data_IF_729182622756
#
_entry.id   IF_729182622756
#
_cell.length_a   1.000
_cell.length_b   1.000
_cell.length_c   1.000
_cell.angle_alpha   90.00
_cell.angle_beta   90.00
_cell.angle_gamma   90.00
#
_symmetry.space_group_name_H-M   'P 1'
#
loop_
_entity.id
_entity.type
_entity.pdbx_description
1 polymer ?
#
# COMPACT_ATOMS: atom_id res chain seq x y z
N UNK A 1 0.56 9.90 -24.29
CA UNK A 1 0.62 10.65 -22.87
C UNK A 1 0.39 11.59 -22.68
N UNK A 2 -0.77 12.17 -21.92
CA UNK A 2 -1.16 13.58 -22.27
C UNK A 2 -1.37 13.80 -20.23
N UNK A 3 -0.96 15.36 -20.15
CA UNK A 3 -0.68 15.57 -18.55
C UNK A 3 -1.78 17.36 -18.69
N UNK A 4 -2.58 17.01 -17.87
CA UNK A 4 -3.43 18.25 -17.58
C UNK A 4 -3.57 18.41 -15.96
N UNK A 5 -2.97 20.23 -15.92
CA UNK A 5 -3.11 20.55 -15.05
C UNK A 5 -4.40 21.54 -14.66
N UNK A 6 -4.42 21.53 -12.88
CA UNK A 6 -5.75 22.63 -12.71
C UNK A 6 -5.16 22.99 -11.68
N UNK A 7 -4.98 24.70 -11.67
CA UNK A 7 -4.32 25.18 -10.19
C UNK A 7 -5.91 26.33 -9.58
N UNK A 8 -5.80 26.18 -8.52
CA UNK A 8 -6.66 27.07 -7.84
C UNK A 8 -6.51 27.99 -7.64
N UNK A 9 -5.33 28.50 -7.92
CA UNK A 9 -4.33 30.18 -8.08
C UNK A 9 -3.46 30.14 -9.16
N UNK A 10 -4.47 30.25 -10.75
CA UNK A 10 -3.94 30.51 -11.72
C UNK A 10 -2.51 31.75 -11.80
N UNK A 11 -2.86 32.62 -10.96
CA UNK A 11 -2.04 33.77 -10.44
C UNK A 11 -0.85 33.73 -9.68
N UNK A 12 -0.75 32.46 -8.98
CA UNK A 12 0.25 32.42 -8.12
C UNK A 12 1.30 31.02 -8.43
N UNK A 13 -0.16 29.97 -9.23
CA UNK A 13 1.00 28.84 -9.49
C UNK A 13 1.40 28.52 -11.06
N UNK A 14 2.30 27.99 -11.50
CA UNK A 14 2.81 27.96 -12.79
C UNK A 14 3.03 26.37 -12.48
N UNK A 15 2.60 25.33 -13.39
CA UNK A 15 3.40 24.18 -13.71
C UNK A 15 3.86 24.01 -15.03
N UNK A 16 5.34 23.40 -14.90
CA UNK A 16 5.96 23.23 -16.04
C UNK A 16 5.91 21.90 -16.44
N UNK A 17 5.63 21.33 -17.23
CA UNK A 17 5.87 19.66 -18.05
C UNK A 17 7.27 19.90 -18.48
N UNK A 18 8.13 19.00 -18.70
CA UNK A 18 9.48 18.91 -19.19
C UNK A 18 9.83 17.45 -19.53
N UNK A 19 10.10 16.91 -20.89
CA UNK A 19 10.51 15.41 -20.33
C UNK A 19 12.57 15.85 -21.33
N UNK A 20 12.82 15.20 -20.16
CA UNK A 20 14.38 14.97 -19.85
C UNK A 20 14.83 13.53 -19.71
N UNK A 21 15.31 12.57 -20.55
CA UNK A 21 15.98 11.38 -20.57
C UNK A 21 15.11 10.46 -20.59
N UNK A 22 13.70 10.29 -21.22
CA UNK A 22 12.49 10.04 -21.69
C UNK A 22 11.88 9.63 -20.58
N UNK A 23 12.29 10.21 -19.06
CA UNK A 23 11.53 11.16 -18.17
C UNK A 23 10.28 12.26 -18.31
N UNK A 24 8.98 12.24 -17.56
CA UNK A 24 8.43 13.54 -17.72
C UNK A 24 8.42 14.25 -16.29
N UNK A 25 8.78 15.47 -16.17
CA UNK A 25 9.07 16.26 -15.04
C UNK A 25 8.28 16.96 -14.68
N UNK A 26 7.37 16.79 -13.56
CA UNK A 26 6.32 18.20 -13.63
C UNK A 26 7.07 18.91 -12.43
N UNK A 27 7.35 20.12 -12.44
CA UNK A 27 7.43 20.80 -12.39
C UNK A 27 6.67 21.82 -11.46
N UNK A 28 6.03 22.32 -10.46
CA UNK A 28 5.14 23.24 -9.68
C UNK A 28 6.04 24.23 -9.24
N UNK A 29 5.98 25.79 -9.31
CA UNK A 29 6.29 27.01 -9.58
C UNK A 29 5.43 27.73 -8.79
N UNK A 30 5.87 28.66 -8.01
CA UNK A 30 4.85 29.32 -6.95
C UNK A 30 5.63 30.84 -7.14
N UNK A 31 4.81 31.80 -7.33
CA UNK A 31 5.12 32.95 -7.15
C UNK A 31 4.93 34.13 -5.91
N UNK A 32 6.11 34.74 -5.63
CA UNK A 32 6.44 35.84 -4.15
C UNK A 32 6.35 35.22 -2.87
N UNK A 33 7.22 36.05 -2.17
CA UNK A 33 7.11 35.67 -0.79
C UNK A 33 5.89 35.30 -0.15
N UNK A 34 5.25 34.37 -0.01
CA UNK A 34 4.00 34.35 0.72
C UNK A 34 4.10 32.79 1.81
N UNK A 35 3.06 32.67 2.36
CA UNK A 35 3.30 32.36 4.13
C UNK A 35 2.46 30.89 3.65
N UNK A 36 1.83 30.47 2.54
CA UNK A 36 0.60 29.30 1.94
C UNK A 36 1.33 28.43 0.65
N UNK A 37 1.16 27.31 0.88
CA UNK A 37 1.20 26.61 -0.51
C UNK A 37 0.00 26.30 -0.92
N UNK A 38 -0.74 27.30 -2.06
CA UNK A 38 -1.91 26.98 -2.71
C UNK A 38 -1.91 25.56 -3.35
N UNK A 39 -2.92 25.06 -3.28
CA UNK A 39 -2.98 23.44 -3.82
C UNK A 39 -3.19 23.46 -5.15
N UNK A 40 -2.33 22.34 -5.88
CA UNK A 40 -1.71 22.10 -7.31
C UNK A 40 -2.85 20.82 -7.20
N UNK A 41 -3.53 20.54 -8.47
CA UNK A 41 -4.32 19.27 -9.07
C UNK A 41 -3.60 18.95 -9.93
N UNK A 42 -3.08 17.99 -10.45
CA UNK A 42 -2.20 17.24 -11.83
C UNK A 42 -2.98 16.12 -11.87
N UNK A 43 -3.87 15.97 -13.85
CA UNK A 43 -4.20 14.77 -14.34
C UNK A 43 -3.10 14.10 -14.86
N UNK A 44 -2.78 12.88 -14.95
CA UNK A 44 -1.58 12.75 -15.95
C UNK A 44 -2.06 11.23 -16.65
N UNK A 45 -2.32 11.16 -17.79
CA UNK A 45 -3.05 10.11 -18.73
C UNK A 45 -1.77 9.40 -19.04
N UNK A 46 -1.33 8.10 -18.80
CA UNK A 46 -0.48 7.38 -19.28
C UNK A 46 -0.92 6.42 -20.21
N UNK A 47 -0.55 5.49 -21.20
CA UNK A 47 -0.79 4.10 -21.55
C UNK A 47 -0.21 3.11 -20.77
N UNK A 48 -1.47 2.00 -20.90
CA UNK A 48 -1.15 1.08 -20.07
C UNK A 48 0.17 0.19 -20.55
N UNK A 49 1.42 -0.85 -19.29
CA UNK A 49 2.27 -1.68 -20.03
C UNK A 49 3.27 -0.78 -20.41
N UNK A 50 3.49 0.62 -19.79
CA UNK A 50 5.01 1.22 -19.60
C UNK A 50 5.00 1.36 -17.91
N UNK A 51 6.17 1.02 -17.90
CA UNK A 51 6.87 1.21 -16.14
C UNK A 51 6.69 2.79 -16.06
N UNK A 52 5.27 2.77 -15.18
CA UNK A 52 5.25 4.50 -14.20
C UNK A 52 6.14 4.49 -13.08
N UNK A 53 6.99 5.58 -12.86
CA UNK A 53 7.69 5.89 -11.37
C UNK A 53 7.05 7.38 -11.20
N UNK A 54 6.31 7.45 -9.89
CA UNK A 54 6.27 8.75 -9.67
C UNK A 54 6.64 9.17 -8.25
N UNK A 55 7.49 10.23 -8.40
CA UNK A 55 7.99 10.92 -6.57
C UNK A 55 7.44 12.08 -6.12
N UNK A 56 7.31 12.29 -5.03
CA UNK A 56 6.90 13.69 -4.60
C UNK A 56 7.35 13.54 -2.98
N UNK A 57 7.24 14.68 -2.60
CA UNK A 57 7.53 14.94 -0.77
C UNK A 57 6.59 15.09 0.11
N UNK A 58 5.29 16.12 -0.49
CA UNK A 58 4.39 16.31 -0.10
C UNK A 58 2.95 16.27 -0.46
N UNK A 59 3.12 15.62 -2.05
CA UNK A 59 1.62 15.80 -2.94
C UNK A 59 1.73 14.53 -2.32
N UNK A 60 -0.47 14.17 -2.71
CA UNK A 60 -0.43 12.85 -2.75
C UNK A 60 -0.55 12.24 -3.87
N UNK A 61 -0.44 10.92 -4.10
CA UNK A 61 -0.29 10.30 -5.47
C UNK A 61 -1.47 9.46 -5.30
N UNK A 62 -2.42 9.15 -6.72
CA UNK A 62 -3.04 8.51 -6.71
C UNK A 62 -3.38 7.71 -8.78
N UNK A 63 -3.23 6.49 -8.24
CA UNK A 63 -3.12 5.64 -9.46
C UNK A 63 -4.12 4.65 -9.50
N UNK A 64 -5.11 4.97 -10.78
CA UNK A 64 -6.02 4.39 -10.95
C UNK A 64 -6.09 3.12 -12.22
N UNK A 65 -6.94 2.43 -12.54
CA UNK A 65 -6.92 1.53 -13.87
C UNK A 65 -5.81 1.43 -14.18
N UNK A 66 -4.78 0.83 -14.15
CA UNK A 66 -3.38 1.35 -14.41
C UNK A 66 -2.65 -0.57 -14.62
N UNK A 67 -1.86 -0.94 -15.78
CA UNK A 67 -1.97 -2.44 -15.90
C UNK A 67 -0.20 -1.74 -16.63
N UNK A 68 0.73 -2.21 -15.61
CA UNK A 68 1.98 -2.47 -15.87
C UNK A 68 2.76 -2.89 -14.51
N UNK A 69 4.28 -1.85 -14.99
CA UNK A 69 5.40 -1.85 -13.30
C UNK A 69 4.87 -0.61 -12.85
N UNK A 70 4.54 -0.22 -11.36
CA UNK A 70 4.03 0.86 -10.65
C UNK A 70 5.23 0.79 -9.37
N UNK A 71 6.22 2.06 -9.89
CA UNK A 71 6.95 2.30 -8.57
C UNK A 71 6.07 3.90 -8.25
N UNK A 72 5.39 4.03 -6.82
CA UNK A 72 5.11 5.31 -6.25
C UNK A 72 5.97 5.83 -4.77
N UNK A 73 6.31 6.59 -4.62
CA UNK A 73 7.07 7.00 -3.73
C UNK A 73 6.46 8.48 -2.99
N UNK A 74 6.31 8.69 -1.71
CA UNK A 74 5.86 9.58 -1.07
C UNK A 74 6.23 10.14 0.58
N UNK A 75 7.18 11.50 0.69
CA UNK A 75 7.65 11.88 1.51
C UNK A 75 6.57 11.80 3.02
N UNK A 76 5.74 12.38 2.91
CA UNK A 76 4.50 13.16 3.64
C UNK A 76 3.43 13.43 2.81
N UNK A 77 2.73 12.83 1.43
CA UNK A 77 2.07 12.89 1.01
C UNK A 77 1.28 11.71 0.89
N UNK A 78 0.10 11.52 0.68
CA UNK A 78 -1.06 9.91 0.90
C UNK A 78 -0.38 9.09 -0.15
N UNK A 79 -0.55 8.11 -0.38
CA UNK A 79 -0.71 7.14 -1.88
C UNK A 79 -1.95 6.49 -2.07
N UNK A 80 -2.71 6.54 -2.79
CA UNK A 80 -3.49 5.87 -3.12
C UNK A 80 -3.28 4.93 -4.98
N UNK A 81 -3.35 3.87 -4.69
CA UNK A 81 -3.69 2.77 -5.87
C UNK A 81 -4.69 1.81 -5.60
N UNK A 82 -5.44 2.34 -7.20
CA UNK A 82 -7.10 1.48 -7.21
C UNK A 82 -7.09 1.06 -8.81
N UNK A 83 -7.46 -0.27 -8.66
CA UNK A 83 -7.45 -1.35 -10.23
C UNK A 83 -6.01 -1.35 -10.42
N UNK A 84 -5.16 -1.37 -9.43
CA UNK A 84 -3.84 -1.57 -10.45
C UNK A 84 -3.52 -3.20 -10.88
N UNK A 85 -3.12 -3.60 -11.48
CA UNK A 85 -2.36 -4.67 -12.13
C UNK A 85 -0.76 -4.82 -13.08
N UNK A 86 -0.40 -5.75 -11.74
CA UNK A 86 1.13 -6.30 -12.10
C UNK A 86 1.73 -6.00 -11.31
N UNK A 87 3.76 -5.17 -11.64
CA UNK A 87 4.33 -4.69 -10.01
C UNK A 87 4.11 -3.90 -9.26
N UNK A 88 3.96 -3.98 -8.58
CA UNK A 88 2.98 -2.41 -7.59
C UNK A 88 4.48 -2.18 -6.96
N UNK A 89 5.43 -0.69 -6.52
CA UNK A 89 6.10 -0.99 -5.09
C UNK A 89 5.13 0.60 -4.80
N UNK A 90 5.32 0.42 -3.67
CA UNK A 90 4.90 1.71 -2.88
C UNK A 90 5.62 2.02 -1.87
N UNK A 91 6.23 3.29 -1.98
CA UNK A 91 7.10 3.72 -0.21
C UNK A 91 6.67 5.19 0.24
N UNK A 92 5.95 4.47 1.26
CA UNK A 92 5.78 6.24 2.37
C UNK A 92 6.76 5.99 3.12
N UNK A 93 6.75 7.25 3.47
CA UNK A 93 7.45 7.87 5.09
C UNK A 93 6.73 8.32 6.15
N UNK A 94 5.68 9.32 5.98
CA UNK A 94 4.55 9.30 6.43
C UNK A 94 3.48 9.56 6.55
N UNK A 95 3.09 9.80 5.15
CA UNK A 95 1.49 9.51 4.73
C UNK A 95 1.19 8.08 4.94
N UNK A 96 -0.45 7.73 4.64
CA UNK A 96 -0.71 6.68 4.42
C UNK A 96 -0.77 6.15 2.99
N UNK A 97 -0.70 4.59 3.01
CA UNK A 97 -0.31 4.27 1.97
C UNK A 97 -1.59 2.97 1.77
N UNK A 98 -2.43 3.00 0.46
CA UNK A 98 -3.37 2.63 0.52
C UNK A 98 -3.62 1.72 -1.28
N UNK A 99 -3.32 0.61 -0.87
CA UNK A 99 -3.81 -0.30 -2.43
C UNK A 99 -5.42 -1.17 -1.99
N UNK A 100 -6.38 -0.64 -3.62
CA UNK A 100 -7.87 -1.36 -3.53
C UNK A 100 -7.50 -2.15 -4.81
N UNK A 101 -8.71 -3.14 -4.58
CA UNK A 101 -8.85 -3.46 -5.87
C UNK A 101 -7.68 -4.21 -6.96
N UNK A 102 -6.63 -4.68 -6.15
CA UNK A 102 -5.52 -4.77 -7.22
C UNK A 102 -4.39 -6.14 -6.62
N UNK A 103 -4.09 -6.76 -8.24
CA UNK A 103 -3.87 -8.14 -8.54
C UNK A 103 -2.00 -8.38 -8.87
N UNK A 104 -1.45 -8.91 -8.50
CA UNK A 104 0.47 -9.17 -8.76
C UNK A 104 1.45 -9.12 -7.60
N UNK A 105 2.41 -8.67 -7.81
CA UNK A 105 3.50 -8.72 -7.25
C UNK A 105 3.12 -7.57 -6.42
N UNK A 106 3.25 -7.30 -5.17
CA UNK A 106 2.60 -5.89 -4.34
C UNK A 106 3.56 -5.95 -3.23
N UNK A 107 4.61 -4.89 -3.18
CA UNK A 107 5.34 -4.71 -2.17
C UNK A 107 5.40 -3.19 -1.73
N UNK A 108 4.94 -3.11 -0.55
CA UNK A 108 4.51 -1.80 0.26
C UNK A 108 6.03 -1.11 1.31
N UNK A 109 6.43 -0.43 1.54
CA UNK A 109 8.18 -0.02 2.74
C UNK A 109 7.00 1.16 3.21
N UNK A 110 6.47 1.10 4.55
CA UNK A 110 6.12 2.26 5.92
C UNK A 110 7.71 2.54 6.36
N UNK A 111 7.10 3.68 6.85
CA UNK A 111 8.15 4.03 8.27
C UNK A 111 6.99 4.65 9.11
N UNK A 112 6.11 5.19 8.91
CA UNK A 112 4.98 5.73 10.30
C UNK A 112 3.49 5.88 9.10
N UNK A 113 2.56 6.29 9.77
CA UNK A 113 1.11 6.48 8.51
C UNK A 113 0.72 4.92 8.83
N UNK A 114 -0.30 4.38 8.22
CA UNK A 114 -1.48 3.35 7.87
C UNK A 114 -1.07 2.95 6.56
N UNK A 115 -0.89 1.71 6.49
CA UNK A 115 -0.81 0.57 5.28
C UNK A 115 -2.05 0.00 5.57
N UNK A 116 -2.88 -0.10 4.08
CA UNK A 116 -3.92 -0.58 4.10
C UNK A 116 -3.62 -1.36 2.69
N UNK A 117 -4.57 -3.10 2.79
CA UNK A 117 -4.71 -3.38 0.98
C UNK A 117 -5.94 -3.81 1.58
N UNK A 118 -6.92 -4.01 0.56
CA UNK A 118 -8.33 -3.80 0.17
C UNK A 118 -8.83 -4.68 -0.46
N UNK A 119 -9.01 -6.05 -0.69
CA UNK A 119 -9.54 -7.05 -1.63
C UNK A 119 -7.99 -6.88 -2.59
N UNK A 120 -6.67 -7.12 -2.42
CA UNK A 120 -5.29 -7.38 -2.65
C UNK A 120 -4.71 -8.62 -2.76
N UNK A 121 -4.67 -9.16 -4.49
CA UNK A 121 -4.49 -10.54 -4.54
C UNK A 121 -2.80 -11.34 -4.90
N UNK A 122 -2.54 -12.12 -4.89
CA UNK A 122 -0.85 -12.48 -5.61
C UNK A 122 0.02 -12.33 -4.36
N UNK A 123 1.18 -11.99 -4.55
CA UNK A 123 2.60 -12.14 -4.17
C UNK A 123 2.56 -10.53 -3.11
N UNK A 124 2.61 -10.54 -2.06
CA UNK A 124 2.39 -9.63 -1.25
C UNK A 124 3.19 -9.12 -0.18
N UNK A 125 4.17 -8.13 0.43
CA UNK A 125 4.90 -7.62 0.83
C UNK A 125 4.54 -6.72 1.22
N UNK A 126 4.18 -6.32 2.74
CA UNK A 126 4.57 -4.96 3.44
C UNK A 126 5.13 -4.92 4.83
N UNK A 127 6.31 -4.33 4.58
CA UNK A 127 6.83 -3.59 5.70
C UNK A 127 7.08 -2.11 6.59
N UNK A 128 7.07 -2.11 7.41
CA UNK A 128 6.69 -1.05 8.23
C UNK A 128 7.78 -0.89 9.33
N UNK A 129 7.76 0.15 10.53
CA UNK A 129 8.47 0.43 11.40
C UNK A 129 7.71 0.72 12.48
N UNK A 130 7.03 2.33 12.69
CA UNK A 130 5.98 2.39 13.39
C UNK A 130 4.38 2.13 12.92
N UNK A 131 4.22 2.05 11.69
CA UNK A 131 3.39 1.78 10.72
C UNK A 131 2.27 0.81 11.21
N UNK A 132 0.88 0.98 11.39
CA UNK A 132 -0.31 0.18 11.08
C UNK A 132 -0.51 -0.63 10.02
N UNK A 133 -0.94 -1.80 10.16
CA UNK A 133 -1.00 -2.67 8.81
C UNK A 133 -2.69 -2.95 8.92
N UNK A 134 -3.47 -2.43 7.87
CA UNK A 134 -4.48 -3.17 7.73
C UNK A 134 -4.94 -4.01 6.71
N UNK A 135 -5.16 -5.28 6.19
CA UNK A 135 -5.68 -6.43 5.42
C UNK A 135 -7.16 -6.48 5.11
N UNK A 136 -8.08 -6.55 4.49
CA UNK A 136 -9.29 -6.68 3.94
C UNK A 136 -9.18 -7.36 3.00
N UNK A 137 -9.56 -9.15 2.78
CA UNK A 137 -9.76 -9.39 1.55
C UNK A 137 -9.91 -11.02 1.90
N UNK A 138 -10.01 -11.80 0.57
CA UNK A 138 -9.56 -13.01 0.51
C UNK A 138 -7.84 -13.91 0.05
N UNK A 139 -8.04 -14.37 1.32
CA UNK A 139 -6.23 -15.42 0.32
C UNK A 139 -7.02 -16.84 0.01
N UNK A 140 -6.27 -16.67 -1.34
CA UNK A 140 -6.64 -17.94 -2.47
C UNK A 140 -5.71 -18.84 -2.38
N UNK A 141 -5.75 -19.72 -3.28
CA UNK A 141 -5.19 -20.83 -3.88
C UNK A 141 -3.40 -20.02 -4.72
N UNK A 142 -2.54 -20.08 -4.01
CA UNK A 142 -1.23 -19.15 -5.40
C UNK A 142 -1.05 -17.96 -4.27
N UNK A 143 -1.62 -17.16 -3.85
CA UNK A 143 -1.20 -16.06 -2.83
C UNK A 143 -0.74 -16.39 -1.96
N UNK A 144 0.13 -15.45 -1.39
CA UNK A 144 1.59 -15.48 -0.57
C UNK A 144 1.42 -14.10 -0.06
N UNK A 145 0.88 -14.00 1.27
CA UNK A 145 0.78 -12.52 1.75
C UNK A 145 1.68 -12.77 2.94
N UNK A 146 2.34 -11.25 3.22
CA UNK A 146 3.34 -11.22 3.91
C UNK A 146 3.34 -9.76 4.83
N UNK A 147 2.69 -10.06 5.95
CA UNK A 147 3.33 -8.66 6.92
C UNK A 147 3.70 -8.43 8.08
N UNK A 148 4.99 -7.33 7.65
CA UNK A 148 6.06 -7.69 9.10
C UNK A 148 6.02 -5.58 9.56
N UNK A 149 5.74 -5.62 10.64
CA UNK A 149 6.34 -4.54 11.27
C UNK A 149 6.85 -4.54 12.82
N UNK A 150 7.66 -3.62 13.27
CA UNK A 150 8.21 -3.90 14.09
C UNK A 150 7.44 -3.22 15.67
N UNK A 151 6.99 -2.07 15.51
CA UNK A 151 5.92 -1.22 16.81
C UNK A 151 4.65 -1.46 16.67
N UNK A 152 4.22 -0.84 14.79
CA UNK A 152 2.89 -1.34 14.44
C UNK A 152 1.77 -2.08 14.49
N UNK A 153 0.60 -2.14 14.65
CA UNK A 153 -0.74 -3.22 14.72
C UNK A 153 -0.77 -3.75 13.36
N UNK A 154 -1.03 -5.18 13.88
CA UNK A 154 -1.83 -6.00 12.55
C UNK A 154 -2.67 -6.11 12.65
N UNK A 155 -3.71 -5.59 11.86
CA UNK A 155 -4.88 -5.90 11.40
C UNK A 155 -5.76 -6.85 10.52
N UNK A 156 -6.28 -8.35 10.37
CA UNK A 156 -6.59 -8.82 9.48
C UNK A 156 -8.02 -8.79 9.05
N UNK A 157 -8.51 -9.00 8.23
CA UNK A 157 -10.12 -9.47 8.49
C UNK A 157 -10.00 -10.25 6.95
N UNK A 158 -10.22 -11.32 6.94
CA UNK A 158 -10.21 -12.66 6.12
C UNK A 158 -11.93 -12.85 5.88
N UNK A 159 -12.00 -13.32 4.22
CA UNK A 159 -13.42 -13.22 3.71
C UNK A 159 -13.44 -14.98 4.34
N UNK A 160 -15.02 -15.39 4.17
CA UNK A 160 -14.86 -16.93 4.51
C UNK A 160 -14.70 -17.90 3.76
N UNK A 161 -14.31 -17.42 2.65
CA UNK A 161 -13.78 -18.48 1.28
C UNK A 161 -12.36 -18.67 1.15
N UNK A 162 -11.79 -17.92 2.11
CA UNK A 162 -9.91 -17.99 2.21
C UNK A 162 -9.52 -19.45 2.41
N UNK A 163 -8.17 -20.29 1.91
CA UNK A 163 -8.05 -21.67 2.11
C UNK A 163 -6.77 -21.04 2.29
N UNK A 164 -6.24 -20.88 3.49
CA UNK A 164 -4.86 -20.57 3.71
C UNK A 164 -3.81 -21.11 5.04
N UNK A 165 -2.98 -21.14 4.57
CA UNK A 165 -2.36 -21.45 6.01
C UNK A 165 -1.86 -19.85 6.65
N UNK A 166 -1.73 -20.24 8.29
CA UNK A 166 -1.33 -19.45 9.09
C UNK A 166 -0.25 -19.05 9.78
N UNK A 167 0.63 -18.16 9.95
CA UNK A 167 1.91 -17.86 10.69
C UNK A 167 1.51 -16.63 11.51
N UNK A 168 1.65 -16.52 12.57
CA UNK A 168 1.46 -15.14 12.74
C UNK A 168 2.52 -15.39 14.40
N UNK A 169 3.35 -13.92 14.38
CA UNK A 169 4.23 -14.29 15.25
C UNK A 169 4.49 -12.69 15.99
N UNK A 170 4.48 -12.45 17.04
CA UNK A 170 4.43 -11.05 17.95
C UNK A 170 5.31 -11.43 19.42
N UNK A 171 6.22 -10.82 19.46
CA UNK A 171 7.66 -11.16 20.39
C UNK A 171 7.35 -10.38 22.02
N UNK A 172 6.45 -9.39 21.77
CA UNK A 172 5.99 -8.87 23.37
C UNK A 172 4.65 -8.33 22.80
N UNK A 173 3.94 -8.12 21.65
CA UNK A 173 2.44 -7.61 21.43
C UNK A 173 1.63 -9.00 21.59
N UNK A 174 0.26 -8.87 22.02
CA UNK A 174 -0.89 -10.06 21.89
C UNK A 174 -1.24 -10.34 20.97
N UNK A 175 -1.97 -11.31 20.82
CA UNK A 175 -2.22 -12.22 19.21
C UNK A 175 -3.39 -12.28 19.59
N UNK A 176 -4.38 -11.90 19.02
CA UNK A 176 -6.05 -12.59 18.64
C UNK A 176 -6.66 -13.65 17.72
N UNK A 177 -6.45 -14.45 17.60
CA UNK A 177 -6.39 -14.41 16.14
C UNK A 177 -7.67 -15.78 16.61
N UNK A 178 -8.88 -15.16 15.64
CA UNK A 178 -10.21 -15.84 15.70
C UNK A 178 -10.63 -16.64 14.58
N UNK A 179 -9.97 -17.47 14.08
CA UNK A 179 -9.33 -18.37 13.00
C UNK A 179 -9.51 -19.86 13.56
N UNK A 180 -11.41 -20.54 12.84
CA UNK A 180 -11.21 -22.04 12.81
C UNK A 180 -9.91 -22.95 12.77
N UNK A 181 -9.85 -23.73 13.50
CA UNK A 181 -8.98 -24.88 13.65
C UNK A 181 -7.23 -24.14 13.88
N UNK A 182 -7.15 -23.25 14.51
CA UNK A 182 -6.00 -22.65 14.30
C UNK A 182 -5.44 -22.56 15.75
N UNK A 183 -4.37 -22.97 16.36
CA UNK A 183 -3.93 -23.11 17.23
C UNK A 183 -3.05 -21.74 17.72
N UNK A 184 -3.77 -21.14 18.78
CA UNK A 184 -3.33 -19.91 19.43
C UNK A 184 -2.94 -19.74 20.53
N UNK A 185 -1.53 -18.85 21.00
CA UNK A 185 -1.25 -19.03 22.05
C UNK A 185 -1.74 -17.14 21.97
N UNK A 186 -1.07 -16.26 23.34
CA UNK A 186 -0.84 -14.88 23.53
C UNK A 186 0.04 -14.17 22.74
N UNK A 187 0.84 -14.60 21.97
CA UNK A 187 1.81 -14.43 21.14
C UNK A 187 2.30 -14.83 19.78
N UNK A 188 1.69 -16.32 19.45
CA UNK A 188 1.49 -16.91 18.38
C UNK A 188 0.52 -17.70 17.58
N UNK A 189 -0.46 -17.40 16.43
CA UNK A 189 -1.31 -18.03 15.84
C UNK A 189 -0.97 -18.88 14.59
N UNK A 190 -0.78 -20.40 14.81
CA UNK A 190 -0.20 -21.04 13.73
C UNK A 190 -1.54 -21.96 13.12
N UNK A 191 -1.97 -22.34 12.00
CA UNK A 191 -2.67 -22.84 11.04
C UNK A 191 -1.58 -23.26 10.20
N UNK A 192 -1.67 -24.71 10.02
CA UNK A 192 -1.58 -25.65 8.95
C UNK A 192 -2.95 -25.57 7.73
N UNK A 193 -2.51 -25.03 6.05
CA UNK A 193 -3.44 -25.77 5.31
C UNK A 193 -2.79 -26.42 4.67
N UNK A 194 -3.55 -27.58 4.25
CA UNK A 194 -3.82 -28.76 3.18
C UNK A 194 -2.69 -27.87 1.71
N UNK A 195 -1.87 -29.27 1.24
CA UNK A 195 -0.69 -28.51 0.43
C UNK A 195 -1.75 -28.25 -0.77
N UNK A 196 -1.50 -26.50 -0.97
CA UNK A 196 -1.92 -25.78 -2.27
C UNK A 196 -2.99 -24.44 -2.10
N UNK A 197 -3.16 -24.58 -0.43
CA UNK A 197 -3.78 -23.08 0.01
C UNK A 197 -2.50 -22.02 0.15
N UNK A 198 -3.43 -20.60 -0.02
CA UNK A 198 -2.49 -19.39 -0.13
C UNK A 198 -1.85 -19.20 1.70
N UNK A 199 -1.00 -18.29 1.74
CA UNK A 199 0.28 -18.22 2.81
C UNK A 199 -0.56 -16.89 3.33
N UNK A 200 -0.83 -16.89 4.61
CA UNK A 200 -0.54 -15.40 5.20
C UNK A 200 0.71 -15.38 6.48
N UNK A 201 1.73 -14.90 6.65
CA UNK A 201 2.73 -14.74 7.07
C UNK A 201 2.37 -13.44 8.18
N UNK A 202 2.31 -13.19 9.52
CA UNK A 202 2.34 -11.97 10.07
C UNK A 202 3.64 -12.24 10.91
N UNK A 203 4.34 -10.89 11.59
CA UNK A 203 5.64 -11.04 12.33
C UNK A 203 5.11 -9.29 12.56
N UNK A 204 5.76 -8.93 13.80
CA UNK A 204 5.73 -8.02 14.68
C UNK A 204 7.03 -7.73 15.68
N UNK A 205 6.73 -7.05 16.84
CA UNK A 205 8.27 -7.27 17.68
C UNK A 205 7.15 -6.51 18.85
N UNK A 206 6.82 -5.72 18.91
CA UNK A 206 5.81 -5.00 19.98
C UNK A 206 4.28 -4.65 19.52
N UNK A 207 3.99 -4.70 17.98
CA UNK A 207 2.37 -4.87 18.01
C UNK A 207 1.63 -5.85 18.50
N UNK A 208 0.44 -5.44 18.39
CA UNK A 208 -1.09 -6.59 18.67
C UNK A 208 -1.28 -6.82 17.04
N UNK A 209 -1.63 -7.81 17.27
CA UNK A 209 -1.79 -8.44 16.16
C UNK A 209 -3.41 -9.14 16.20
N UNK A 210 -4.01 -8.71 14.98
CA UNK A 210 -6.05 -9.53 15.25
C UNK A 210 -6.03 -9.86 13.91
N UNK A 211 -6.07 -11.57 14.23
CA UNK A 211 -6.92 -12.41 12.75
C UNK A 211 -8.04 -12.43 12.72
N UNK A 212 -9.42 -12.37 11.90
CA UNK A 212 -10.77 -12.36 12.17
C UNK A 212 -11.19 -13.06 10.79
N UNK A 213 -12.15 -13.79 10.84
CA UNK A 213 -12.83 -14.52 9.75
C UNK A 213 -13.81 -13.64 9.55
N UNK A 214 -14.29 -12.71 8.35
CA UNK A 214 -15.76 -11.78 8.38
C UNK A 214 -16.65 -13.09 7.35
N UNK A 215 -17.46 -13.20 7.96
CA UNK A 215 -18.79 -13.99 7.38
C UNK A 215 -19.15 -13.44 6.10
#
# INVERSE_FOLDING_TARGET
MHVDGQTLSPDETEYNVTTVNNQIQIIVSYKGRQSSNPAVHLEVSIPNNIALTIETDSASIAVREYTGELEAASVSGNILVEDVYGDITMRSNRGDAIVQNSAGTISMVGNYGLLILDNARGHIGVSTIMGNVVFNGSILMGDDVRLETDHGSVSVHLSANSALGIQVRSTSGDVVCMMPHAVSSTRTCDRETNSGGGRLSIRTVSGAVTVQLLP
#
